data_IF_078981628437
#
_entry.id   IF_078981628437
#
_cell.length_a   1.000
_cell.length_b   1.000
_cell.length_c   1.000
_cell.angle_alpha   90.00
_cell.angle_beta   90.00
_cell.angle_gamma   90.00
#
_symmetry.space_group_name_H-M   'P 1'
#
loop_
_entity.id
_entity.type
_entity.pdbx_description
1 polymer ?
#
# COMPACT_ATOMS: atom_id res chain seq x y z
N UNK A 1 23.89 -20.23 -6.89
CA UNK A 1 25.01 -20.78 -5.92
C UNK A 1 26.14 -20.61 -5.65
N UNK A 2 26.72 -20.95 -7.48
CA UNK A 2 27.77 -21.09 -7.35
C UNK A 2 28.46 -19.24 -8.05
N UNK A 3 27.48 -18.38 -7.90
CA UNK A 3 28.11 -16.69 -7.93
C UNK A 3 28.06 -16.44 -6.13
N UNK A 4 27.54 -16.61 -5.21
CA UNK A 4 27.58 -17.00 -4.19
C UNK A 4 28.92 -16.56 -3.38
N UNK A 5 29.81 -18.04 -4.66
CA UNK A 5 31.50 -17.87 -3.51
C UNK A 5 32.34 -17.42 -4.20
N UNK A 6 32.22 -16.59 -5.15
CA UNK A 6 33.71 -16.35 -6.29
C UNK A 6 33.35 -14.46 -5.65
N UNK A 7 34.54 -14.02 -4.62
CA UNK A 7 34.82 -13.08 -3.87
C UNK A 7 35.24 -12.11 -4.87
N UNK A 8 35.85 -12.37 -6.00
CA UNK A 8 36.40 -11.62 -7.11
C UNK A 8 34.92 -10.95 -7.79
N UNK A 9 33.89 -11.69 -7.68
CA UNK A 9 33.17 -11.33 -8.32
C UNK A 9 32.17 -10.37 -7.52
N UNK A 10 32.02 -10.35 -6.49
CA UNK A 10 31.69 -9.33 -5.38
C UNK A 10 32.52 -8.41 -5.29
N UNK A 11 33.96 -8.64 -5.06
CA UNK A 11 34.81 -7.20 -5.03
C UNK A 11 34.66 -6.17 -6.36
N UNK A 12 34.21 -6.94 -7.73
CA UNK A 12 34.07 -6.53 -9.10
C UNK A 12 32.45 -5.48 -9.05
N UNK A 13 31.63 -6.05 -8.33
CA UNK A 13 30.00 -5.32 -7.97
C UNK A 13 30.39 -4.71 -7.22
N UNK A 14 31.20 -4.26 -5.57
CA UNK A 14 31.64 -3.44 -5.12
C UNK A 14 32.38 -2.45 -5.60
N UNK A 15 33.14 -2.52 -6.45
CA UNK A 15 33.66 -1.33 -7.33
C UNK A 15 32.78 -1.17 -8.22
N UNK A 16 31.92 -1.50 -9.04
CA UNK A 16 31.05 -0.87 -9.69
C UNK A 16 29.53 -0.09 -9.21
N UNK A 17 29.55 -0.49 -8.13
CA UNK A 17 28.63 0.12 -7.21
C UNK A 17 29.71 1.64 -6.62
N UNK A 18 30.70 1.67 -6.51
CA UNK A 18 31.31 2.87 -5.91
C UNK A 18 31.81 3.64 -7.11
N UNK A 19 31.66 3.04 -8.20
CA UNK A 19 31.59 3.84 -9.11
C UNK A 19 30.33 4.71 -9.26
N UNK A 20 29.61 3.63 -9.34
CA UNK A 20 27.85 4.65 -9.95
C UNK A 20 27.82 5.60 -8.62
N UNK A 21 27.94 5.64 -7.77
CA UNK A 21 27.93 6.21 -6.11
C UNK A 21 28.81 7.48 -6.19
N UNK A 22 30.50 7.59 -6.94
CA UNK A 22 31.35 8.30 -6.98
C UNK A 22 30.91 9.91 -6.86
N UNK A 23 29.76 10.64 -7.41
CA UNK A 23 29.43 11.86 -7.14
C UNK A 23 28.08 11.93 -5.74
N UNK A 24 28.52 10.68 -5.93
CA UNK A 24 27.01 10.81 -4.33
C UNK A 24 27.33 11.00 -2.74
N UNK A 25 27.81 12.33 -2.19
CA UNK A 25 28.79 12.45 -0.89
C UNK A 25 27.70 11.67 -0.13
N UNK A 26 26.76 11.35 0.04
CA UNK A 26 25.85 10.54 1.42
C UNK A 26 25.91 9.07 1.18
N UNK A 27 26.44 8.68 0.05
CA UNK A 27 26.90 7.06 -0.43
C UNK A 27 28.45 6.86 0.06
N UNK A 28 28.28 5.73 0.58
CA UNK A 28 29.67 5.25 0.80
C UNK A 28 29.65 3.11 0.75
N UNK A 29 31.11 3.24 -0.28
CA UNK A 29 30.94 2.00 -0.41
C UNK A 29 32.56 1.63 0.00
N UNK A 30 32.80 0.79 1.35
CA UNK A 30 34.51 0.06 1.07
C UNK A 30 34.70 -0.09 0.46
N UNK A 31 36.26 0.66 -0.04
CA UNK A 31 37.52 0.18 -0.92
C UNK A 31 37.66 -1.61 -1.06
N UNK A 32 38.05 -2.03 -1.95
CA UNK A 32 38.30 -3.69 -2.25
C UNK A 32 40.51 -2.90 -2.11
N UNK A 33 40.65 -4.03 -1.09
CA UNK A 33 41.85 -3.85 -0.83
C UNK A 33 42.23 -5.06 -2.34
N UNK A 34 42.40 -4.99 -3.62
CA UNK A 34 42.34 -5.74 -4.43
C UNK A 34 43.76 -6.61 -4.21
N UNK A 35 44.99 -6.47 -3.69
CA UNK A 35 46.25 -7.17 -3.72
C UNK A 35 46.05 -8.14 -2.61
N UNK A 36 45.06 -8.18 -1.56
CA UNK A 36 44.44 -9.36 -0.77
C UNK A 36 43.36 -10.11 -0.86
N UNK A 37 42.57 -9.70 -2.36
CA UNK A 37 41.10 -10.88 -2.39
C UNK A 37 41.33 -11.21 -3.63
N UNK A 38 40.92 -12.81 -3.19
CA UNK A 38 41.18 -13.76 -3.48
C UNK A 38 39.34 -14.75 -4.13
N UNK A 39 39.43 -15.37 -4.96
CA UNK A 39 38.65 -16.21 -4.95
C UNK A 39 37.32 -16.26 -3.38
N UNK A 40 38.46 -16.99 -2.70
CA UNK A 40 38.09 -17.01 -1.40
C UNK A 40 37.71 -16.47 -0.14
N UNK A 41 38.78 -15.16 -0.59
CA UNK A 41 39.00 -14.41 0.97
C UNK A 41 38.65 -12.37 -0.35
N UNK A 42 37.60 -12.08 0.53
CA UNK A 42 36.92 -10.37 0.57
C UNK A 42 38.38 -9.41 0.95
N UNK A 43 38.90 -8.72 0.98
CA UNK A 43 39.61 -7.78 1.60
C UNK A 43 39.45 -6.56 1.80
N UNK A 44 38.37 -5.95 2.60
CA UNK A 44 37.49 -4.42 2.67
C UNK A 44 37.73 -3.32 3.36
N UNK A 45 38.48 -2.34 3.52
CA UNK A 45 37.99 -1.16 4.10
C UNK A 45 37.56 -1.53 5.40
N UNK A 46 37.83 -1.28 6.76
CA UNK A 46 36.94 -1.20 7.30
C UNK A 46 36.11 -0.18 7.93
N UNK A 47 34.89 -0.70 8.30
CA UNK A 47 33.47 0.27 7.86
C UNK A 47 32.88 0.28 9.52
N UNK A 48 33.86 1.81 10.32
CA UNK A 48 32.96 1.81 12.19
C UNK A 48 31.75 2.47 11.77
N UNK A 49 30.57 1.96 11.76
CA UNK A 49 29.41 2.75 11.71
C UNK A 49 28.24 1.92 12.53
N UNK A 50 27.34 2.23 12.63
CA UNK A 50 26.35 2.61 13.75
C UNK A 50 25.04 1.26 11.83
N UNK A 51 24.52 0.10 12.77
CA UNK A 51 23.67 -0.48 11.79
C UNK A 51 22.22 0.39 11.60
N UNK A 52 22.13 0.35 10.22
CA UNK A 52 20.43 0.66 10.27
C UNK A 52 19.53 0.32 11.00
N UNK A 53 19.83 -0.54 11.82
CA UNK A 53 18.38 -1.01 12.84
C UNK A 53 18.50 -0.62 13.87
N UNK A 54 20.40 0.04 14.46
CA UNK A 54 20.12 0.72 16.08
C UNK A 54 19.73 2.46 15.79
N UNK A 55 17.91 2.47 15.82
CA UNK A 55 17.50 3.63 15.82
C UNK A 55 18.04 4.71 17.15
N UNK A 56 17.99 4.09 17.82
CA UNK A 56 18.73 4.54 19.15
C UNK A 56 20.12 5.17 19.07
N UNK A 57 21.02 4.89 18.42
CA UNK A 57 22.07 5.21 18.28
C UNK A 57 22.56 5.93 17.56
N UNK A 58 21.17 5.89 16.06
CA UNK A 58 21.45 7.14 15.19
C UNK A 58 20.95 8.24 15.52
N UNK A 59 20.19 8.02 16.56
CA UNK A 59 19.37 8.93 17.20
C UNK A 59 20.65 10.06 17.79
N UNK A 60 21.10 9.14 18.84
CA UNK A 60 22.16 9.52 19.77
C UNK A 60 23.44 10.69 18.76
N UNK A 61 23.94 9.59 18.05
CA UNK A 61 24.51 10.24 17.27
C UNK A 61 24.16 11.79 16.20
N UNK A 62 23.01 12.36 16.62
CA UNK A 62 22.40 13.75 16.09
C UNK A 62 22.00 13.46 14.50
N UNK A 63 21.64 12.30 14.49
CA UNK A 63 21.67 11.63 13.08
C UNK A 63 19.89 11.40 13.03
N UNK A 64 18.87 12.75 11.80
CA UNK A 64 17.52 12.38 11.45
C UNK A 64 17.19 10.73 10.83
N UNK A 65 16.34 10.36 11.41
CA UNK A 65 16.51 8.68 10.74
C UNK A 65 15.17 8.82 9.44
N UNK A 66 14.41 10.40 9.46
CA UNK A 66 13.52 10.37 8.31
C UNK A 66 14.41 10.66 7.35
N UNK A 67 15.46 11.80 7.42
CA UNK A 67 16.20 11.61 6.40
C UNK A 67 17.18 10.31 5.74
N UNK A 68 17.21 9.77 6.83
CA UNK A 68 18.31 8.20 6.66
C UNK A 68 17.17 7.06 5.46
N UNK A 69 15.90 7.63 6.06
CA UNK A 69 15.00 7.06 4.86
C UNK A 69 14.62 6.94 3.77
N UNK A 70 14.88 8.33 3.87
CA UNK A 70 14.63 9.46 2.37
C UNK A 70 16.19 9.01 1.22
N UNK A 71 17.07 8.82 1.93
CA UNK A 71 18.44 8.57 1.13
C UNK A 71 18.34 7.37 0.86
N UNK A 72 18.03 6.48 1.86
CA UNK A 72 17.94 4.89 1.48
C UNK A 72 17.38 4.90 0.00
N UNK A 73 15.98 5.23 0.47
CA UNK A 73 15.00 5.26 -0.82
C UNK A 73 15.66 5.39 -2.19
N UNK A 74 15.85 7.44 -2.02
CA UNK A 74 16.39 7.50 -3.52
C UNK A 74 17.58 6.88 -4.03
N UNK A 75 18.28 6.55 -2.96
CA UNK A 75 19.54 5.62 -3.32
C UNK A 75 19.05 4.29 -4.58
N UNK A 76 17.97 3.61 -3.84
CA UNK A 76 17.66 2.67 -4.23
C UNK A 76 16.75 2.86 -5.84
N UNK A 77 16.25 4.01 -5.84
CA UNK A 77 15.38 4.62 -7.05
C UNK A 77 16.91 4.69 -7.96
N UNK A 78 17.68 5.01 -7.82
CA UNK A 78 18.86 5.53 -8.83
C UNK A 78 19.25 3.93 -9.06
N UNK A 79 19.87 3.28 -8.24
CA UNK A 79 19.86 1.92 -8.73
C UNK A 79 19.44 1.43 -9.81
N UNK A 80 18.00 1.34 -9.64
CA UNK A 80 17.00 0.39 -10.61
C UNK A 80 16.71 1.62 -11.94
N UNK A 81 16.68 3.05 -11.75
CA UNK A 81 16.08 3.87 -12.93
C UNK A 81 17.29 4.30 -13.44
N UNK A 82 18.40 4.59 -13.05
CA UNK A 82 19.40 5.50 -13.44
C UNK A 82 20.64 4.36 -13.85
N UNK A 83 21.11 3.70 -13.27
CA UNK A 83 22.11 2.55 -12.99
C UNK A 83 22.08 1.15 -13.74
N UNK A 84 20.19 1.16 -13.96
CA UNK A 84 20.20 -0.45 -14.21
C UNK A 84 20.68 -1.61 -13.29
N UNK A 85 21.55 -1.21 -12.32
CA UNK A 85 22.13 -2.34 -11.66
C UNK A 85 21.92 -2.07 -10.01
N UNK A 86 21.21 -2.59 -9.62
CA UNK A 86 21.45 -2.53 -7.71
C UNK A 86 21.77 -3.81 -6.95
N UNK A 87 21.82 -3.41 -5.49
CA UNK A 87 22.06 -4.17 -4.52
C UNK A 87 20.61 -4.93 -4.05
N UNK A 88 21.17 -5.96 -4.35
CA UNK A 88 19.27 -7.33 -4.46
C UNK A 88 19.39 -7.83 -3.04
N UNK A 89 19.80 -8.06 -1.95
CA UNK A 89 20.13 -7.87 -0.72
C UNK A 89 19.84 -6.85 -0.10
N UNK A 90 18.87 -5.92 0.06
CA UNK A 90 18.96 -4.64 1.48
C UNK A 90 18.67 -5.64 2.79
N UNK A 91 19.14 -6.23 3.02
CA UNK A 91 19.33 -7.08 4.67
C UNK A 91 19.76 -6.13 5.59
N UNK A 92 19.62 -5.15 6.87
CA UNK A 92 19.89 -4.54 7.22
C UNK A 92 21.01 -5.01 7.97
N UNK A 93 22.03 -6.09 7.91
CA UNK A 93 23.05 -6.80 8.28
C UNK A 93 23.93 -5.92 6.78
N UNK A 94 23.49 -5.19 5.89
CA UNK A 94 24.36 -5.04 4.67
C UNK A 94 24.42 -3.72 4.59
N UNK A 95 23.64 -2.48 5.80
CA UNK A 95 23.31 -1.01 5.49
C UNK A 95 23.75 -0.33 6.92
N UNK A 96 24.48 0.32 6.84
CA UNK A 96 25.19 0.97 8.47
C UNK A 96 25.23 2.67 7.80
N UNK A 97 25.05 3.27 9.02
CA UNK A 97 24.87 4.95 9.05
C UNK A 97 26.38 5.20 9.47
N UNK A 98 27.02 5.75 8.54
CA UNK A 98 28.54 5.75 8.88
C UNK A 98 28.60 7.58 9.54
N UNK A 99 28.66 8.56 10.55
CA UNK A 99 29.06 9.01 11.44
C UNK A 99 29.67 10.08 11.12
N UNK A 100 30.05 11.29 9.91
CA UNK A 100 30.95 12.08 10.06
C UNK A 100 31.46 13.40 11.13
N UNK A 101 32.25 13.21 11.93
CA UNK A 101 32.23 14.09 12.67
C UNK A 101 31.96 16.07 12.08
N UNK A 102 32.16 17.03 13.33
CA UNK A 102 32.30 18.10 12.33
C UNK A 102 33.90 18.57 12.80
N UNK A 103 34.27 19.17 11.63
CA UNK A 103 35.55 19.72 11.75
C UNK A 103 35.44 21.39 11.46
N UNK A 104 36.31 21.77 11.98
CA UNK A 104 36.41 23.29 11.53
C UNK A 104 36.30 24.17 10.27
N UNK A 105 35.89 23.30 9.45
CA UNK A 105 35.88 23.88 7.89
C UNK A 105 34.63 23.25 7.53
N UNK A 106 33.72 22.17 7.77
CA UNK A 106 32.71 21.49 8.19
C UNK A 106 31.50 21.12 9.07
N UNK A 107 30.46 21.71 8.87
CA UNK A 107 29.41 20.61 9.71
C UNK A 107 29.62 18.96 9.81
N UNK A 108 29.10 18.68 10.96
CA UNK A 108 28.89 16.93 11.13
C UNK A 108 28.00 16.09 10.42
N UNK A 109 27.88 15.84 9.41
CA UNK A 109 27.26 15.20 8.37
C UNK A 109 27.60 13.42 9.05
N UNK A 110 26.61 12.86 7.75
CA UNK A 110 27.09 11.20 7.48
C UNK A 110 26.85 10.88 5.75
N UNK A 111 26.50 9.41 5.83
CA UNK A 111 26.86 8.90 4.87
C UNK A 111 26.12 7.28 5.28
N UNK A 112 25.55 7.02 4.05
CA UNK A 112 24.79 5.67 4.27
C UNK A 112 25.85 4.79 3.41
N UNK A 113 26.04 3.48 4.09
CA UNK A 113 27.47 2.76 3.66
C UNK A 113 26.39 1.40 3.44
N UNK A 114 27.08 0.87 2.33
CA UNK A 114 26.70 -0.27 1.75
C UNK A 114 28.14 -1.64 1.86
N UNK A 115 27.53 -2.55 2.58
CA UNK A 115 28.44 -3.83 2.33
C UNK A 115 28.41 -5.31 1.61
N UNK A 116 28.46 -6.16 2.01
CA UNK A 116 28.34 -7.28 0.90
C UNK A 116 27.41 -7.29 -0.09
N UNK A 117 28.49 -7.33 -1.41
CA UNK A 117 28.18 -7.10 -2.58
C UNK A 117 28.04 -8.48 -3.49
N UNK A 118 27.53 -9.77 -2.80
CA UNK A 118 27.34 -11.04 -3.49
C UNK A 118 26.05 -11.29 -4.16
N UNK A 119 24.81 -10.28 -3.49
CA UNK A 119 23.89 -10.46 -4.36
C UNK A 119 23.51 -9.25 -4.85
N UNK A 120 23.90 -9.03 -6.08
CA UNK A 120 23.17 -7.88 -7.39
C UNK A 120 22.25 -8.17 -8.28
N UNK A 121 21.37 -7.31 -8.59
CA UNK A 121 20.27 -7.01 -9.56
C UNK A 121 21.15 -6.74 -10.82
N UNK A 122 20.55 -6.85 -11.81
CA UNK A 122 20.84 -6.34 -13.30
C UNK A 122 19.07 -5.81 -13.66
N UNK A 123 18.95 -4.58 -14.39
CA UNK A 123 17.33 -4.32 -14.65
C UNK A 123 17.78 -4.20 -16.56
N UNK A 124 17.18 -5.11 -17.37
CA UNK A 124 17.64 -5.21 -18.40
C UNK A 124 16.46 -3.93 -19.37
N UNK A 125 17.29 -3.46 -20.24
CA UNK A 125 16.65 -2.49 -20.49
C UNK A 125 14.98 -2.35 -21.26
N UNK A 126 14.11 -3.61 -21.71
CA UNK A 126 12.79 -4.05 -21.44
C UNK A 126 12.15 -3.47 -20.03
N UNK A 127 12.80 -4.28 -19.55
CA UNK A 127 12.39 -4.09 -17.44
C UNK A 127 12.53 -2.80 -17.45
N UNK A 128 13.50 -2.04 -17.16
CA UNK A 128 14.00 -0.22 -17.40
C UNK A 128 12.61 0.04 -17.78
N UNK A 129 12.37 0.21 -19.10
CA UNK A 129 11.28 1.24 -19.82
C UNK A 129 9.99 0.92 -19.37
N UNK A 130 9.30 -0.34 -18.85
CA UNK A 130 7.93 -0.86 -18.50
C UNK A 130 7.74 -0.62 -16.97
N UNK A 131 9.27 -0.53 -16.18
CA UNK A 131 9.55 0.18 -14.77
C UNK A 131 9.08 2.05 -14.61
N UNK A 132 9.53 2.31 -15.96
CA UNK A 132 10.03 4.05 -15.82
C UNK A 132 7.98 3.98 -16.00
N UNK A 133 7.50 3.29 -17.02
CA UNK A 133 5.81 3.30 -17.66
C UNK A 133 4.98 3.24 -16.21
N UNK A 134 5.88 2.32 -15.39
CA UNK A 134 4.86 2.01 -14.04
C UNK A 134 4.89 2.90 -13.61
N UNK A 135 6.07 3.44 -13.09
CA UNK A 135 6.56 5.03 -11.81
C UNK A 135 5.73 6.11 -12.35
N UNK A 136 5.75 6.42 -13.74
CA UNK A 136 4.73 7.64 -14.19
C UNK A 136 3.62 7.24 -14.33
N UNK A 137 2.69 6.17 -14.57
CA UNK A 137 1.71 5.98 -14.43
C UNK A 137 1.12 6.01 -13.09
N UNK A 138 2.04 5.30 -12.24
CA UNK A 138 1.50 5.73 -10.65
C UNK A 138 2.18 7.41 -9.76
N UNK A 139 2.65 7.67 -10.37
CA UNK A 139 2.98 9.33 -9.84
C UNK A 139 2.27 10.12 -10.49
N UNK A 140 1.83 10.07 -11.63
CA UNK A 140 0.14 10.70 -12.30
C UNK A 140 -0.81 10.23 -11.87
N UNK A 141 -0.85 8.93 -11.19
CA UNK A 141 -2.31 7.98 -10.79
C UNK A 141 -3.33 7.95 -11.93
N UNK A 142 -2.62 7.77 -13.49
CA UNK A 142 -3.16 7.35 -14.57
C UNK A 142 -3.27 5.73 -14.22
N UNK A 143 -4.33 5.38 -14.06
CA UNK A 143 -4.72 3.80 -14.32
C UNK A 143 -4.44 2.47 -15.51
N UNK A 144 -5.02 3.67 -16.53
CA UNK A 144 -4.46 2.99 -17.86
C UNK A 144 -3.09 3.00 -18.19
N UNK A 145 -2.15 4.08 -17.46
CA UNK A 145 -0.42 3.71 -17.77
C UNK A 145 -0.24 2.80 -16.94
N UNK A 146 -0.68 2.51 -16.26
CA UNK A 146 0.10 1.48 -14.93
C UNK A 146 -0.15 -0.51 -15.71
N UNK A 147 -1.35 0.04 -16.10
CA UNK A 147 -2.17 -1.45 -17.07
C UNK A 147 -1.25 -1.43 -18.35
N UNK A 148 -1.21 -0.68 -18.94
CA UNK A 148 0.01 -0.59 -19.97
C UNK A 148 1.79 -0.94 -19.84
N UNK A 149 1.94 -0.73 -18.57
CA UNK A 149 3.14 -0.89 -17.98
C UNK A 149 3.50 -2.76 -17.39
N UNK A 150 2.26 -3.18 -17.29
CA UNK A 150 2.48 -4.37 -16.57
C UNK A 150 2.20 -5.15 -18.28
N UNK A 151 1.78 -4.58 -19.16
CA UNK A 151 2.18 -5.00 -20.71
C UNK A 151 3.40 -5.14 -21.02
N UNK A 152 3.52 -4.10 -21.26
CA UNK A 152 5.18 -3.63 -21.48
C UNK A 152 6.06 -4.94 -20.27
N UNK A 153 5.91 -4.81 -18.68
CA UNK A 153 6.82 -5.89 -18.44
C UNK A 153 6.40 -7.23 -18.52
N UNK A 154 5.80 -7.78 -19.16
CA UNK A 154 4.77 -8.99 -19.82
C UNK A 154 4.59 -9.47 -17.97
N UNK A 155 4.05 -8.63 -17.71
CA UNK A 155 3.30 -9.17 -16.47
C UNK A 155 1.75 -9.96 -16.73
N UNK A 156 0.88 -9.34 -17.77
CA UNK A 156 -0.26 -10.08 -17.62
C UNK A 156 0.07 -11.28 -18.21
N UNK A 157 -1.35 -12.40 -18.43
CA UNK A 157 -1.37 -13.22 -19.09
C UNK A 157 -2.19 -12.80 -20.15
N UNK A 158 -1.94 -13.26 -21.19
CA UNK A 158 -2.70 -12.88 -22.71
C UNK A 158 -4.53 -12.65 -22.78
N UNK A 159 -5.25 -13.16 -21.76
CA UNK A 159 -6.46 -13.30 -21.67
C UNK A 159 -7.08 -12.56 -20.56
N UNK A 160 -6.08 -11.42 -20.01
CA UNK A 160 -6.37 -10.27 -18.97
C UNK A 160 -7.47 -9.41 -19.58
N UNK A 161 -9.04 -9.42 -18.75
CA UNK A 161 -9.19 -7.93 -18.97
C UNK A 161 -8.47 -6.88 -18.73
N UNK A 162 -8.27 -5.86 -19.95
CA UNK A 162 -7.41 -4.44 -19.25
C UNK A 162 -8.28 -3.57 -18.52
N UNK A 163 -9.51 -3.40 -19.01
CA UNK A 163 -10.89 -2.56 -19.10
C UNK A 163 -10.59 -2.74 -17.28
N UNK A 164 -11.15 -4.00 -16.70
CA UNK A 164 -11.11 -4.19 -14.99
C UNK A 164 -10.33 -4.24 -14.46
N UNK A 165 -9.23 -4.13 -14.75
CA UNK A 165 -8.09 -4.05 -14.64
C UNK A 165 -7.45 -2.31 -14.65
N UNK A 166 -7.85 -1.81 -15.19
CA UNK A 166 -7.80 0.03 -14.90
C UNK A 166 -8.60 0.15 -14.04
N UNK A 167 -10.59 -0.35 -13.95
CA UNK A 167 -10.88 0.09 -12.94
C UNK A 167 -10.59 -0.54 -12.03
N UNK A 168 -9.88 -1.49 -10.98
CA UNK A 168 -9.22 -1.95 -9.94
C UNK A 168 -8.13 -0.93 -9.75
N UNK A 169 -7.10 -0.40 -10.19
CA UNK A 169 -6.21 0.56 -10.20
C UNK A 169 -6.78 1.91 -9.96
N UNK A 170 -7.86 2.24 -10.61
CA UNK A 170 -8.33 3.30 -10.72
C UNK A 170 -8.97 3.65 -8.74
N UNK A 171 -9.40 2.80 -8.50
CA UNK A 171 -10.16 2.35 -7.20
C UNK A 171 -8.90 2.40 -6.39
N UNK A 172 -8.03 1.76 -6.63
CA UNK A 172 -6.66 1.48 -5.28
C UNK A 172 -5.91 2.53 -5.44
N UNK A 173 -5.90 3.49 -6.47
CA UNK A 173 -5.72 4.76 -6.20
C UNK A 173 -6.57 6.14 -5.53
N UNK A 174 -7.63 5.93 -5.86
CA UNK A 174 -8.78 6.95 -5.00
C UNK A 174 -9.02 6.30 -3.12
N UNK A 175 -9.07 4.78 -3.35
CA UNK A 175 -8.57 4.61 -1.75
C UNK A 175 -7.82 4.33 -0.69
N UNK A 176 -6.20 4.67 -1.61
CA UNK A 176 -4.89 4.22 -0.93
C UNK A 176 -4.19 4.90 -1.07
N UNK A 177 -4.70 6.58 -2.35
CA UNK A 177 -3.41 7.25 -2.87
C UNK A 177 -2.53 7.91 -1.68
N UNK A 178 -1.90 8.43 -1.33
CA UNK A 178 -1.16 9.47 0.15
C UNK A 178 -0.91 8.53 0.93
N UNK A 179 -1.62 7.59 1.56
CA UNK A 179 -1.65 6.81 2.66
C UNK A 179 0.12 6.66 3.50
N UNK A 180 0.27 7.05 4.53
CA UNK A 180 1.98 6.30 5.17
C UNK A 180 1.24 4.71 5.11
N UNK A 181 2.43 4.28 4.89
CA UNK A 181 2.89 2.35 5.29
C UNK A 181 2.37 2.17 6.50
N UNK A 182 2.41 2.93 7.21
CA UNK A 182 1.67 2.30 8.67
C UNK A 182 -0.35 2.44 8.69
N UNK A 183 -0.55 3.83 7.89
CA UNK A 183 -2.29 3.61 7.25
C UNK A 183 -2.48 2.30 6.61
N UNK A 184 -1.52 2.11 5.71
CA UNK A 184 -1.94 0.61 4.74
C UNK A 184 -1.54 -0.58 5.58
N UNK A 185 -1.10 -0.76 6.34
CA UNK A 185 -0.57 -1.65 7.52
C UNK A 185 -1.96 -1.68 8.28
N UNK A 186 -2.67 -0.81 8.46
CA UNK A 186 -3.91 -0.88 9.61
C UNK A 186 -5.25 -0.68 8.91
N UNK A 187 -5.43 -0.77 7.50
CA UNK A 187 -6.44 -0.94 6.78
C UNK A 187 -7.45 -2.03 7.45
N UNK A 188 -8.59 -1.84 7.44
CA UNK A 188 -9.62 -2.59 8.05
C UNK A 188 -9.99 -3.72 7.15
N UNK A 189 -9.81 -4.60 7.61
CA UNK A 189 -10.09 -6.48 6.70
C UNK A 189 -11.60 -6.30 5.76
N UNK A 190 -12.42 -5.54 6.82
CA UNK A 190 -13.77 -5.35 5.66
C UNK A 190 -13.75 -4.72 4.76
N UNK A 191 -12.77 -3.54 5.03
CA UNK A 191 -12.96 -2.70 3.57
C UNK A 191 -11.54 -3.63 2.45
N UNK A 192 -10.88 -4.10 3.01
CA UNK A 192 -10.10 -4.90 1.95
C UNK A 192 -10.41 -6.00 1.51
N UNK A 193 -12.06 -6.86 2.14
CA UNK A 193 -12.85 -7.97 1.93
C UNK A 193 -13.85 -7.08 1.02
N UNK A 194 -14.61 -5.91 1.13
CA UNK A 194 -15.18 -5.05 -0.18
C UNK A 194 -14.61 -5.32 -1.18
N UNK A 195 -12.95 -5.20 -1.19
CA UNK A 195 -12.88 -4.61 -2.74
C UNK A 195 -12.38 -5.63 -2.80
N UNK A 196 -12.06 -6.77 -2.47
CA UNK A 196 -11.69 -8.25 -3.00
C UNK A 196 -12.90 -8.59 -3.61
N UNK A 197 -13.87 -8.58 -2.94
CA UNK A 197 -15.09 -9.48 -3.16
C UNK A 197 -15.93 -8.34 -4.92
N UNK A 198 -15.41 -7.15 -5.02
CA UNK A 198 -15.75 -6.07 -5.84
C UNK A 198 -14.84 -6.82 -6.95
N UNK A 199 -13.70 -6.95 -6.86
CA UNK A 199 -13.00 -7.24 -7.95
C UNK A 199 -12.56 -9.14 -7.98
N UNK A 200 -13.50 -9.83 -7.53
CA UNK A 200 -13.07 -11.25 -7.50
C UNK A 200 -13.42 -11.84 -8.35
N UNK A 201 -13.46 -11.12 -9.61
CA UNK A 201 -13.25 -11.75 -10.99
C UNK A 201 -11.45 -11.90 -11.25
N UNK A 202 -11.19 -10.95 -11.17
CA UNK A 202 -9.85 -10.69 -10.94
C UNK A 202 -8.76 -11.86 -10.49
N UNK A 203 -9.46 -11.76 -8.91
CA UNK A 203 -8.85 -12.51 -7.97
C UNK A 203 -8.91 -14.18 -8.61
N UNK A 204 -10.13 -13.90 -8.58
CA UNK A 204 -10.07 -15.76 -9.74
C UNK A 204 -9.29 -16.09 -10.84
N UNK A 205 -8.88 -15.48 -11.35
CA UNK A 205 -8.59 -15.54 -12.87
C UNK A 205 -7.12 -15.49 -12.59
N UNK A 206 -6.71 -14.62 -12.00
CA UNK A 206 -5.09 -14.66 -11.54
C UNK A 206 -4.35 -14.23 -12.41
N UNK A 207 -4.60 -13.00 -13.48
CA UNK A 207 -4.18 -12.54 -14.73
C UNK A 207 -2.83 -12.65 -14.70
N UNK A 208 -2.06 -12.58 -14.16
CA UNK A 208 -0.51 -12.15 -14.03
C UNK A 208 0.10 -13.68 -13.49
N UNK A 209 1.38 -13.33 -14.51
CA UNK A 209 2.56 -13.96 -14.36
C UNK A 209 3.97 -13.14 -13.75
N UNK A 210 4.64 -13.87 -13.08
CA UNK A 210 5.98 -13.17 -12.16
C UNK A 210 7.07 -13.52 -13.60
N UNK A 211 7.99 -12.23 -13.89
CA UNK A 211 9.20 -12.96 -14.26
C UNK A 211 10.32 -12.87 -13.19
N UNK A 212 11.33 -13.87 -13.28
CA UNK A 212 12.13 -13.93 -12.26
C UNK A 212 12.44 -12.85 -11.80
N UNK A 213 13.33 -11.77 -13.00
CA UNK A 213 13.54 -10.50 -12.27
C UNK A 213 12.90 -9.61 -11.67
N UNK A 214 11.33 -9.53 -11.77
CA UNK A 214 10.35 -8.58 -10.80
C UNK A 214 10.21 -9.39 -9.93
N UNK A 215 10.33 -10.66 -9.41
CA UNK A 215 10.55 -11.08 -8.12
C UNK A 215 11.36 -10.96 -7.33
N UNK A 216 12.95 -10.77 -7.86
CA UNK A 216 14.04 -10.03 -6.99
C UNK A 216 13.99 -8.48 -6.66
N UNK A 217 13.29 -8.20 -7.50
CA UNK A 217 12.77 -6.54 -7.14
C UNK A 217 12.02 -6.26 -6.50
N UNK A 218 10.72 -7.08 -6.69
CA UNK A 218 9.46 -7.32 -5.34
C UNK A 218 10.04 -7.25 -3.90
N UNK A 219 11.24 -8.54 -4.50
CA UNK A 219 11.75 -8.57 -2.47
C UNK A 219 12.79 -7.25 -2.25
N UNK A 220 13.48 -6.98 -3.12
CA UNK A 220 14.39 -5.66 -3.04
C UNK A 220 13.04 -4.27 -2.05
N UNK A 221 12.07 -4.80 -2.84
CA UNK A 221 10.97 -3.30 -2.53
C UNK A 221 10.65 -3.54 -1.49
N UNK A 222 10.13 -4.49 -1.39
CA UNK A 222 9.52 -5.20 0.10
C UNK A 222 10.38 -4.80 1.38
N UNK A 223 11.59 -5.64 1.32
CA UNK A 223 12.30 -5.58 2.48
C UNK A 223 12.76 -3.96 2.80
N UNK A 224 13.12 -3.14 1.82
CA UNK A 224 13.44 -1.95 1.55
C UNK A 224 11.87 -0.95 2.38
N UNK A 225 11.32 -0.98 2.01
CA UNK A 225 9.93 -0.59 2.67
C UNK A 225 9.56 -0.48 3.85
N UNK A 226 10.38 -1.84 4.68
CA UNK A 226 10.17 -2.53 6.12
C UNK A 226 11.25 -1.81 6.62
N UNK A 227 12.50 -1.34 5.63
CA UNK A 227 13.15 -0.52 6.76
C UNK A 227 13.13 0.96 6.69
N UNK A 228 12.72 1.25 5.51
CA UNK A 228 11.87 3.00 5.28
C UNK A 228 11.21 3.34 6.91
N UNK A 229 9.85 2.11 6.74
CA UNK A 229 8.99 2.25 8.05
C UNK A 229 9.34 1.90 9.09
N UNK A 230 10.89 1.03 9.97
CA UNK A 230 11.54 1.10 11.17
C UNK A 230 11.82 2.35 10.68
N UNK A 231 12.71 3.22 10.32
CA UNK A 231 13.04 4.07 9.97
C UNK A 231 12.74 5.44 10.79
N UNK A 232 11.41 5.58 9.94
CA UNK A 232 10.33 6.72 10.25
C UNK A 232 8.95 6.32 10.31
N UNK A 233 8.15 5.19 11.19
CA UNK A 233 6.88 5.00 11.08
C UNK A 233 6.20 5.75 10.73
N UNK A 234 6.04 7.05 10.03
CA UNK A 234 5.07 7.90 9.22
C UNK A 234 5.50 7.84 7.96
N UNK A 235 6.40 7.27 6.93
CA UNK A 235 7.02 7.57 6.04
C UNK A 235 6.27 6.76 4.92
N UNK A 236 6.49 7.95 4.49
CA UNK A 236 5.36 8.00 2.88
C UNK A 236 5.97 7.76 1.59
N UNK A 237 5.50 6.50 1.15
CA UNK A 237 6.38 6.51 -0.20
C UNK A 237 6.08 7.30 -1.13
N UNK A 238 4.69 7.68 -0.94
CA UNK A 238 4.65 8.74 -2.60
C UNK A 238 4.83 9.91 -2.20
N UNK A 239 5.53 10.43 -1.18
CA UNK A 239 5.95 11.80 -1.17
C UNK A 239 7.51 11.43 -1.85
N UNK A 240 7.85 10.57 -2.06
CA UNK A 240 9.21 10.16 -2.66
C UNK A 240 9.22 9.98 -3.82
N UNK A 241 8.21 9.27 -4.24
CA UNK A 241 8.08 8.70 -6.12
C UNK A 241 7.48 9.41 -7.50
N UNK A 242 6.44 10.08 -6.25
CA UNK A 242 5.76 11.41 -6.65
C UNK A 242 7.13 12.44 -7.50
N UNK A 243 7.69 13.11 -6.87
CA UNK A 243 8.84 14.15 -7.28
C UNK A 243 10.13 12.98 -8.15
N UNK A 244 9.80 11.85 -7.83
CA UNK A 244 10.96 11.03 -9.00
C UNK A 244 10.35 10.63 -10.09
N UNK A 245 9.24 10.61 -10.39
CA UNK A 245 8.62 10.39 -11.16
C UNK A 245 8.31 11.54 -12.27
N UNK A 246 8.08 12.57 -12.03
CA UNK A 246 7.87 14.01 -12.21
C UNK A 246 9.42 14.01 -13.16
N UNK A 247 10.89 14.23 -12.60
CA UNK A 247 11.86 13.77 -13.10
C UNK A 247 12.45 13.15 -14.11
N UNK A 248 11.57 11.97 -14.02
CA UNK A 248 11.98 11.27 -15.31
C UNK A 248 11.18 11.74 -16.60
N UNK A 249 10.02 11.87 -16.25
CA UNK A 249 9.21 12.49 -17.11
C UNK A 249 9.76 14.12 -17.96
N UNK A 250 10.55 14.46 -16.92
CA UNK A 250 11.36 15.97 -17.39
C UNK A 250 12.60 15.33 -18.12
N UNK A 251 13.26 14.69 -17.82
CA UNK A 251 14.61 14.19 -19.13
C UNK A 251 14.19 13.37 -20.17
N UNK A 252 13.12 13.00 -20.18
CA UNK A 252 12.64 12.28 -21.18
C UNK A 252 12.23 13.10 -22.58
N UNK A 253 12.15 14.28 -22.13
CA UNK A 253 12.24 16.04 -23.68
C UNK A 253 10.99 15.75 -24.05
N UNK A 254 9.82 14.83 -23.46
CA UNK A 254 8.67 15.23 -23.88
C UNK A 254 8.15 16.42 -23.80
N UNK A 255 8.03 17.24 -24.67
CA UNK A 255 7.14 18.56 -24.49
C UNK A 255 5.74 18.07 -23.76
N UNK A 256 5.95 18.30 -22.28
CA UNK A 256 5.08 17.88 -21.75
C UNK A 256 3.07 18.80 -21.57
N UNK A 257 3.56 19.71 -22.32
CA UNK A 257 2.82 20.36 -23.01
C UNK A 257 0.81 19.49 -23.42
N UNK A 258 1.14 18.22 -24.15
CA UNK A 258 0.35 17.24 -24.31
C UNK A 258 -0.47 16.55 -23.12
N UNK A 259 0.22 16.54 -22.46
CA UNK A 259 -0.15 15.49 -21.02
C UNK A 259 -0.57 16.89 -19.99
N UNK A 260 0.15 17.61 -19.98
CA UNK A 260 -0.55 18.76 -19.23
C UNK A 260 -1.64 19.25 -19.77
N UNK A 261 -2.35 19.67 -20.66
CA UNK A 261 -3.05 19.83 -21.78
C UNK A 261 -4.60 18.70 -21.55
N UNK A 262 -3.84 17.24 -21.87
CA UNK A 262 -5.00 16.41 -21.51
C UNK A 262 -5.32 16.49 -19.87
N UNK A 263 -4.60 16.57 -19.12
CA UNK A 263 -4.83 16.82 -17.69
C UNK A 263 -6.37 18.34 -17.39
N UNK A 264 -5.27 19.27 -17.76
CA UNK A 264 -6.31 20.19 -17.67
C UNK A 264 -7.34 20.12 -18.66
N UNK A 265 -7.34 19.36 -19.91
CA UNK A 265 -8.15 19.79 -20.74
C UNK A 265 -9.43 18.94 -19.73
N UNK A 266 -9.10 17.57 -19.17
CA UNK A 266 -10.19 16.58 -18.11
C UNK A 266 -10.39 17.55 -16.99
N UNK A 267 -9.48 18.38 -16.50
CA UNK A 267 -9.99 19.27 -15.41
C UNK A 267 -10.65 20.03 -15.96
N UNK A 268 -10.89 20.73 -17.03
CA UNK A 268 -11.52 21.72 -18.00
C UNK A 268 -12.96 21.08 -18.27
N UNK A 269 -13.00 19.83 -18.81
CA UNK A 269 -14.00 19.19 -19.23
C UNK A 269 -14.49 18.93 -17.91
N UNK A 270 -14.39 18.88 -16.52
CA UNK A 270 -15.23 18.57 -14.98
C UNK A 270 -15.46 19.96 -14.63
N UNK A 271 -14.49 20.85 -14.81
CA UNK A 271 -15.00 22.65 -14.52
C UNK A 271 -16.40 23.24 -15.54
N UNK A 272 -15.72 22.48 -16.69
CA UNK A 272 -17.31 23.09 -17.66
C UNK A 272 -18.78 22.11 -17.31
N UNK A 273 -18.41 20.78 -17.09
CA UNK A 273 -19.60 19.70 -16.32
C UNK A 273 -20.21 20.30 -15.34
N UNK A 274 -19.47 20.80 -14.50
CA UNK A 274 -20.07 21.54 -13.31
C UNK A 274 -21.48 22.18 -13.35
N UNK A 275 -21.18 23.24 -14.48
CA UNK A 275 -22.72 24.20 -14.25
C UNK A 275 -23.69 23.11 -14.67
N UNK A 276 -23.58 22.13 -15.43
CA UNK A 276 -24.31 21.53 -16.32
C UNK A 276 -25.26 20.41 -14.72
N UNK A 277 -24.42 20.32 -13.83
CA UNK A 277 -25.04 19.17 -13.12
C UNK A 277 -25.42 20.05 -11.97
N UNK A 278 -24.59 21.15 -11.25
CA UNK A 278 -25.09 22.00 -10.24
C UNK A 278 -26.33 22.71 -10.26
N UNK A 279 -26.88 22.91 -11.97
CA UNK A 279 -28.18 23.48 -12.39
C UNK A 279 -29.20 22.77 -12.40
N UNK A 280 -28.95 21.33 -12.21
CA UNK A 280 -29.61 19.97 -12.11
C UNK A 280 -30.23 19.36 -10.96
N UNK A 281 -29.16 19.53 -10.47
CA UNK A 281 -28.79 19.15 -8.62
C UNK A 281 -30.29 21.02 -8.19
N UNK A 282 -29.74 21.64 -8.49
CA UNK A 282 -30.08 22.88 -8.03
C UNK A 282 -32.09 23.21 -7.93
N UNK A 283 -31.78 22.69 -9.56
CA UNK A 283 -33.40 22.54 -10.25
C UNK A 283 -34.15 21.33 -9.21
N UNK A 284 -33.56 20.37 -9.26
CA UNK A 284 -34.21 19.26 -8.22
C UNK A 284 -34.23 19.58 -6.85
N UNK A 285 -33.65 20.38 -5.95
CA UNK A 285 -33.61 20.86 -4.77
C UNK A 285 -34.76 21.74 -4.57
N UNK A 286 -35.04 23.22 -5.67
CA UNK A 286 -36.07 23.79 -5.65
C UNK A 286 -37.16 23.03 -5.82
N UNK A 287 -37.75 21.98 -6.71
CA UNK A 287 -38.79 21.10 -6.36
C UNK A 287 -38.89 19.89 -5.35
N UNK A 288 -37.95 19.76 -5.09
CA UNK A 288 -38.21 19.09 -3.70
C UNK A 288 -37.93 17.50 -3.58
N UNK A 289 -37.41 17.28 -5.15
CA UNK A 289 -37.47 15.91 -5.44
C UNK A 289 -36.07 15.53 -5.29
N UNK A 290 -35.19 15.98 -3.98
CA UNK A 290 -34.23 15.21 -3.49
C UNK A 290 -34.52 14.36 -2.54
N UNK A 291 -34.52 12.71 -3.59
CA UNK A 291 -33.93 11.89 -2.34
C UNK A 291 -32.41 11.28 -2.23
N UNK A 292 -32.32 11.55 -0.97
CA UNK A 292 -30.96 11.43 -0.75
C UNK A 292 -31.19 9.62 -0.79
N UNK A 293 -30.47 9.28 -1.26
CA UNK A 293 -30.39 7.69 -1.04
C UNK A 293 -29.26 7.10 -0.46
N UNK A 294 -29.13 7.28 1.25
CA UNK A 294 -28.16 6.80 1.69
C UNK A 294 -27.91 5.56 2.01
N UNK A 295 -27.91 4.56 1.32
CA UNK A 295 -27.51 2.99 1.78
C UNK A 295 -27.02 2.55 3.17
N UNK A 296 -26.15 3.66 3.67
CA UNK A 296 -25.37 3.24 5.08
C UNK A 296 -26.66 3.66 5.77
N UNK A 297 -27.39 5.26 5.89
CA UNK A 297 -28.10 5.20 7.33
C UNK A 297 -29.30 4.61 7.15
N UNK A 298 -30.36 4.00 5.66
CA UNK A 298 -31.04 2.55 5.71
C UNK A 298 -30.40 1.51 5.90
N UNK A 299 -29.32 0.99 6.02
CA UNK A 299 -29.42 -0.23 6.54
C UNK A 299 -28.99 0.33 8.41
N UNK A 300 -28.63 1.12 8.95
CA UNK A 300 -28.85 1.40 10.68
C UNK A 300 -29.48 1.46 10.96
N UNK A 301 -30.72 2.16 9.96
CA UNK A 301 -32.34 2.14 10.07
C UNK A 301 -32.97 0.97 10.61
N UNK A 302 -32.73 0.09 9.86
CA UNK A 302 -33.14 -1.29 9.78
C UNK A 302 -32.39 -2.20 10.59
N UNK A 303 -31.40 -1.80 10.78
CA UNK A 303 -30.48 -2.49 12.07
C UNK A 303 -31.25 -2.18 13.37
N UNK A 304 -31.54 -0.74 13.70
CA UNK A 304 -32.16 -0.10 15.31
C UNK A 304 -33.48 -1.40 15.37
N UNK A 305 -34.05 -0.27 13.84
CA UNK A 305 -35.72 -1.08 13.90
C UNK A 305 -35.83 -2.73 14.43
N UNK A 306 -34.47 -3.50 13.73
CA UNK A 306 -34.94 -4.96 13.90
C UNK A 306 -33.92 -5.32 15.88
N UNK A 307 -33.17 -4.52 16.25
CA UNK A 307 -32.85 -4.63 17.45
C UNK A 307 -34.21 -3.93 18.41
N UNK A 308 -35.08 -2.51 17.78
CA UNK A 308 -35.83 -2.72 18.77
C UNK A 308 -36.82 -3.33 18.90
N UNK A 309 -37.73 -4.08 17.92
CA UNK A 309 -38.73 -5.08 17.46
C UNK A 309 -38.25 -6.71 18.57
N UNK A 310 -36.68 -6.64 18.31
CA UNK A 310 -36.18 -8.20 19.35
C UNK A 310 -36.36 -7.62 21.04
N UNK A 311 -35.92 -6.62 21.62
CA UNK A 311 -36.13 -5.83 22.28
C UNK A 311 -37.64 -6.17 23.00
N UNK A 312 -38.87 -4.93 21.73
CA UNK A 312 -39.99 -5.30 22.31
C UNK A 312 -40.55 -6.81 22.76
N UNK A 313 -40.27 -7.94 21.74
CA UNK A 313 -40.54 -9.40 21.53
C UNK A 313 -40.60 -9.66 22.99
N UNK A 314 -38.67 -9.62 23.45
CA UNK A 314 -38.30 -10.30 24.27
C UNK A 314 -38.88 -9.81 25.59
N UNK A 315 -39.20 -8.38 26.09
CA UNK A 315 -39.81 -7.88 27.13
C UNK A 315 -41.29 -8.39 27.01
N UNK A 316 -42.23 -8.40 25.94
CA UNK A 316 -43.63 -8.90 26.14
C UNK A 316 -43.45 -10.74 26.14
N UNK A 317 -42.41 -11.80 25.76
CA UNK A 317 -42.28 -12.65 26.17
C UNK A 317 -42.01 -13.25 28.09
N UNK A 318 -40.94 -11.89 28.61
CA UNK A 318 -41.00 -12.17 29.90
C UNK A 318 -41.72 -11.81 30.57
N UNK A 319 -42.84 -10.63 30.04
CA UNK A 319 -44.40 -10.33 30.62
C UNK A 319 -45.65 -10.92 30.86
N UNK A 320 -45.66 -12.28 29.56
CA UNK A 320 -46.26 -13.52 29.87
C UNK A 320 -45.86 -14.23 30.15
N UNK A 321 -44.52 -14.32 30.39
CA UNK A 321 -43.81 -15.87 31.17
C UNK A 321 -43.92 -15.28 32.68
N UNK A 322 -43.77 -14.72 32.81
CA UNK A 322 -43.35 -14.21 34.83
C UNK A 322 -44.93 -13.98 34.96
N UNK A 323 -45.92 -13.30 34.07
CA UNK A 323 -47.08 -13.35 34.54
C UNK A 323 -48.11 -14.61 34.45
N UNK A 324 -47.75 -15.40 33.59
CA UNK A 324 -48.29 -17.19 34.34
C UNK A 324 -47.74 -17.50 35.15
N UNK A 325 -46.67 -17.40 35.67
CA UNK A 325 -46.05 -17.94 36.49
C UNK A 325 -46.88 -17.61 37.93
N UNK A 326 -46.63 -15.75 38.32
CA UNK A 326 -47.88 -15.42 39.52
C UNK A 326 -49.38 -16.12 39.19
N UNK A 327 -49.77 -15.73 38.49
CA UNK A 327 -51.29 -16.13 38.08
C UNK A 327 -51.58 -17.76 38.45
N UNK A 328 -50.83 -18.47 38.79
CA UNK A 328 -50.16 -20.19 38.92
C UNK A 328 -50.37 -20.33 40.50
N UNK A 329 -49.13 -19.20 40.86
CA UNK A 329 -49.04 -19.76 42.26
C UNK A 329 -49.91 -18.45 42.88
N UNK A 330 -50.93 -17.43 42.21
CA UNK A 330 -51.93 -17.23 43.09
C UNK A 330 -53.52 -18.19 42.81
N UNK A 331 -53.71 -19.22 42.20
CA UNK A 331 -54.69 -20.82 41.64
C UNK A 331 -55.27 -20.24 40.86
N UNK A 332 -54.98 -19.22 40.02
CA UNK A 332 -56.06 -18.72 39.06
C UNK A 332 -55.31 -19.41 37.70
N UNK A 333 -55.34 -20.65 37.55
CA UNK A 333 -55.34 -22.21 36.41
C UNK A 333 -55.46 -21.34 35.13
N UNK A 334 -56.67 -21.23 34.74
CA UNK A 334 -57.02 -20.76 33.58
C UNK A 334 -56.30 -19.21 33.22
N UNK A 335 -56.11 -18.46 33.60
CA UNK A 335 -55.67 -17.17 33.21
C UNK A 335 -54.22 -17.66 33.41
N UNK A 336 -53.57 -18.65 34.07
CA UNK A 336 -52.14 -18.50 33.85
C UNK A 336 -51.95 -19.46 32.71
N UNK A 337 -52.64 -20.33 31.85
CA UNK A 337 -52.77 -20.94 30.71
C UNK A 337 -52.38 -20.21 29.61
N UNK A 338 -53.61 -19.41 29.77
CA UNK A 338 -53.81 -18.17 28.65
C UNK A 338 -52.81 -17.77 28.82
N UNK A 339 -51.80 -17.03 29.63
CA UNK A 339 -50.29 -16.38 29.61
C UNK A 339 -49.68 -17.06 28.89
N UNK A 340 -49.11 -18.41 29.34
CA UNK A 340 -48.03 -19.04 28.65
C UNK A 340 -48.13 -19.16 27.03
N UNK A 341 -49.93 -19.35 27.16
CA UNK A 341 -50.13 -19.08 25.32
C UNK A 341 -49.48 -18.13 24.69
N UNK A 342 -49.60 -16.89 25.10
CA UNK A 342 -49.44 -15.90 24.75
C UNK A 342 -47.75 -15.88 24.60
N UNK A 343 -47.30 -16.14 25.86
CA UNK A 343 -45.71 -16.33 25.54
C UNK A 343 -45.45 -17.41 24.84
N UNK A 344 -45.88 -18.51 24.24
CA UNK A 344 -45.19 -19.38 23.25
C UNK A 344 -45.53 -18.41 22.21
N UNK A 345 -46.49 -18.16 21.62
CA UNK A 345 -46.83 -17.04 20.40
C UNK A 345 -45.89 -16.03 20.09
N UNK A 346 -45.06 -15.68 21.29
CA UNK A 346 -44.45 -14.35 21.32
C UNK A 346 -43.21 -15.32 20.74
N UNK A 347 -42.91 -16.00 21.65
CA UNK A 347 -41.43 -16.83 20.86
C UNK A 347 -41.44 -17.11 19.83
N UNK A 348 -42.46 -17.82 18.95
CA UNK A 348 -42.59 -18.50 17.87
C UNK A 348 -42.24 -17.25 16.96
N UNK A 349 -43.51 -16.40 17.28
CA UNK A 349 -43.38 -14.97 16.49
C UNK A 349 -41.49 -14.23 16.34
N UNK A 350 -41.23 -14.51 17.37
CA UNK A 350 -39.33 -13.70 17.41
C UNK A 350 -38.82 -14.57 16.58
N UNK A 351 -39.22 -15.77 16.90
CA UNK A 351 -38.56 -17.18 15.76
C UNK A 351 -38.46 -16.78 14.40
N UNK A 352 -39.55 -16.81 14.01
CA UNK A 352 -39.97 -16.41 13.07
C UNK A 352 -39.49 -15.40 11.92
N UNK A 353 -39.63 -14.46 13.10
CA UNK A 353 -38.89 -12.79 12.50
C UNK A 353 -37.30 -12.77 12.26
N UNK A 354 -36.99 -13.75 13.05
CA UNK A 354 -35.74 -14.14 13.30
C UNK A 354 -35.19 -14.90 11.48
N UNK A 355 -36.08 -16.01 10.58
CA UNK A 355 -35.59 -16.58 10.03
C UNK A 355 -36.38 -15.91 8.71
N UNK A 356 -36.85 -14.94 8.63
CA UNK A 356 -37.32 -14.04 7.38
C UNK A 356 -36.30 -13.57 7.22
N UNK A 357 -35.11 -12.82 7.34
CA UNK A 357 -34.17 -12.01 6.83
C UNK A 357 -32.76 -13.15 6.54
N UNK A 358 -33.13 -14.09 5.59
CA UNK A 358 -31.77 -14.30 5.02
C UNK A 358 -31.75 -13.15 4.11
N UNK A 359 -30.02 -13.34 3.76
CA UNK A 359 -29.83 -11.90 2.73
C UNK A 359 -29.42 -12.64 1.02
N UNK A 360 -30.04 -13.56 0.75
CA UNK A 360 -30.09 -14.01 -0.27
C UNK A 360 -31.06 -14.45 -0.18
N UNK A 361 -31.99 -13.46 -1.46
CA UNK A 361 -32.53 -13.44 -3.01
C UNK A 361 -32.71 -11.81 -3.66
#
# INVERSE_FOLDING_TARGET
>A
VHQEIDYLSEADNAETFGKNFARRKRIRVPRVVRSRTTKRVLTLENVYAIKITDYDAISAAGIDRCEVAKVLLDTYLKQIFEDGFFHADPHPGNLFVTPIPATEEKKATWQLTFVDFGMVGKVPENLSEGLRELLIGIGTRNASKVVQSFQTLDVLLPNADLKLLEQAEAQMFDRFWGMSMNELRNIDHREMAQFAMQFRELMYEMPFQLPHNLLLLGRTVAILSGMCTGLDPNFNLWNQLVPYARNLVAEEGVSNWDIWLDQIGDLVKELIALPGQTGRVLSRIERGELTVNTPHVNRQIYHLESAVNRLTGSIMFAAFLFGGVLLFQSGNLSLSYLFWAFSAVTLFWMAFLARGHSPWR
#
